data_IF_825421057680
#
_entry.id   IF_825421057680
#
_cell.length_a   1.000
_cell.length_b   1.000
_cell.length_c   1.000
_cell.angle_alpha   90.00
_cell.angle_beta   90.00
_cell.angle_gamma   90.00
#
_symmetry.space_group_name_H-M   'P 1'
#
loop_
_entity.id
_entity.type
_entity.pdbx_description
1 polymer ?
#
# COMPACT_ATOMS: atom_id res chain seq x y z
N UNK A 1 54.13 33.52 -18.85
CA UNK A 1 52.59 33.72 -18.19
C UNK A 1 52.00 32.57 -17.96
N UNK A 2 52.58 31.49 -17.26
CA UNK A 2 52.23 30.34 -16.72
C UNK A 2 52.79 29.94 -15.27
N UNK A 3 52.35 29.93 -14.12
CA UNK A 3 51.59 28.65 -13.26
C UNK A 3 50.63 28.83 -12.23
N UNK A 4 50.06 27.79 -11.60
CA UNK A 4 50.01 27.68 -10.45
C UNK A 4 48.45 27.02 -10.25
N UNK A 5 48.09 25.99 -10.83
CA UNK A 5 47.82 24.47 -10.75
C UNK A 5 47.93 24.30 -8.98
N UNK A 6 47.57 24.47 -8.05
CA UNK A 6 47.61 23.66 -6.63
C UNK A 6 46.49 22.85 -6.81
N UNK A 7 46.46 21.83 -6.81
CA UNK A 7 46.19 20.52 -6.47
C UNK A 7 46.90 19.66 -5.27
N UNK A 8 45.82 18.75 -4.36
CA UNK A 8 45.98 17.99 -3.53
C UNK A 8 46.15 18.85 -2.00
N UNK A 9 45.20 18.87 -1.11
CA UNK A 9 44.98 18.53 0.34
C UNK A 9 45.33 17.58 1.00
N UNK A 10 46.37 17.00 1.24
CA UNK A 10 46.26 16.00 1.87
C UNK A 10 46.05 16.54 3.72
N UNK A 11 44.23 15.88 3.87
CA UNK A 11 44.00 16.16 4.91
C UNK A 11 44.43 15.31 6.03
N UNK A 12 46.05 15.91 7.01
CA UNK A 12 46.44 15.24 8.16
C UNK A 12 45.48 15.54 9.44
N UNK A 13 44.65 14.64 9.35
CA UNK A 13 44.11 14.81 10.98
C UNK A 13 44.66 15.14 11.86
N UNK A 14 45.41 16.10 12.60
CA UNK A 14 45.76 16.58 13.68
C UNK A 14 45.23 16.51 14.72
N UNK A 15 44.71 15.41 15.56
CA UNK A 15 44.26 15.10 16.87
C UNK A 15 44.99 15.86 17.74
N UNK A 16 44.28 16.93 18.15
CA UNK A 16 45.08 17.76 19.38
C UNK A 16 46.02 17.17 20.45
N UNK A 17 47.06 17.77 20.95
CA UNK A 17 48.21 17.35 22.00
C UNK A 17 49.45 16.50 21.08
N UNK A 18 50.57 16.78 22.21
CA UNK A 18 51.48 15.89 21.72
C UNK A 18 51.06 14.36 21.22
N UNK A 19 52.62 14.02 20.26
CA UNK A 19 52.64 12.87 20.01
C UNK A 19 52.61 11.34 20.99
N UNK A 20 52.03 10.44 20.35
CA UNK A 20 52.24 9.74 22.01
C UNK A 20 53.64 9.51 22.14
N UNK A 21 54.30 9.42 23.20
CA UNK A 21 55.46 9.36 23.97
C UNK A 21 56.09 7.83 24.02
N UNK A 22 57.57 7.67 23.71
CA UNK A 22 58.27 6.15 23.85
C UNK A 22 57.81 5.68 24.71
N UNK A 23 57.51 6.23 26.11
CA UNK A 23 57.07 5.19 27.37
C UNK A 23 55.77 4.69 27.03
N UNK A 24 55.00 6.09 26.69
CA UNK A 24 53.06 5.05 26.15
C UNK A 24 53.41 4.36 25.88
N UNK A 25 53.92 4.34 24.40
CA UNK A 25 53.71 3.15 23.40
C UNK A 25 54.59 1.85 23.81
N UNK A 26 55.16 1.70 24.98
CA UNK A 26 55.72 0.71 25.52
C UNK A 26 54.77 0.04 26.68
N UNK A 27 54.17 1.01 27.37
CA UNK A 27 53.10 0.23 28.26
C UNK A 27 52.07 -0.09 27.24
N UNK A 28 51.42 0.66 26.34
CA UNK A 28 50.59 0.52 25.73
C UNK A 28 50.43 -1.23 24.82
N UNK A 29 52.32 -1.35 24.72
CA UNK A 29 52.21 -2.67 23.99
C UNK A 29 52.18 -3.98 24.60
N UNK A 30 52.81 -3.52 26.27
CA UNK A 30 53.11 -4.42 27.16
C UNK A 30 51.31 -4.81 27.75
N UNK A 31 50.44 -3.61 28.04
CA UNK A 31 49.13 -3.81 28.05
C UNK A 31 48.29 -4.65 27.29
N UNK A 32 48.58 -4.54 25.80
CA UNK A 32 48.44 -5.56 24.45
C UNK A 32 48.81 -6.68 24.57
N UNK A 33 49.88 -7.29 25.31
CA UNK A 33 50.07 -8.65 25.25
C UNK A 33 49.71 -9.25 26.73
N UNK A 34 49.01 -8.34 27.62
CA UNK A 34 48.03 -8.95 28.84
C UNK A 34 46.93 -8.57 28.93
N UNK A 35 46.43 -7.87 29.06
CA UNK A 35 44.85 -7.40 28.69
C UNK A 35 44.00 -8.34 27.52
N UNK A 36 42.97 -8.86 27.79
CA UNK A 36 41.78 -9.52 26.92
C UNK A 36 40.82 -8.59 26.89
N UNK A 37 40.84 -7.76 25.61
CA UNK A 37 39.89 -7.37 24.62
C UNK A 37 38.92 -8.92 24.22
N UNK A 38 38.53 -9.46 25.27
CA UNK A 38 36.99 -10.44 24.16
C UNK A 38 36.23 -9.39 23.82
N UNK A 39 35.45 -8.59 23.98
CA UNK A 39 34.17 -7.65 23.28
C UNK A 39 34.93 -7.24 22.10
N UNK A 40 35.76 -6.11 21.89
CA UNK A 40 36.46 -5.95 20.79
C UNK A 40 36.65 -7.02 19.89
N UNK A 41 37.09 -8.18 20.00
CA UNK A 41 38.04 -9.20 19.23
C UNK A 41 36.56 -9.52 18.52
N UNK A 42 35.29 -9.30 19.11
CA UNK A 42 34.02 -9.74 18.18
C UNK A 42 33.20 -8.93 17.26
N UNK A 43 34.17 -8.04 17.08
CA UNK A 43 33.99 -7.30 15.93
C UNK A 43 34.12 -8.10 14.70
N UNK A 44 32.85 -8.19 13.62
CA UNK A 44 32.73 -9.85 12.62
C UNK A 44 32.88 -8.49 11.25
N UNK A 45 32.10 -7.44 11.52
CA UNK A 45 32.08 -7.21 10.20
C UNK A 45 32.70 -5.25 10.34
N UNK A 46 33.07 -4.99 9.04
CA UNK A 46 33.34 -3.25 8.29
C UNK A 46 32.34 -3.24 7.19
N UNK A 47 30.95 -1.97 7.48
CA UNK A 47 30.41 -1.47 7.34
C UNK A 47 30.97 0.55 6.48
N UNK A 48 30.74 0.70 5.18
CA UNK A 48 31.28 1.96 5.28
C UNK A 48 29.65 2.58 4.71
N UNK A 49 28.89 3.80 5.40
CA UNK A 49 27.66 4.70 5.05
C UNK A 49 28.14 6.06 5.17
N UNK A 50 26.90 6.47 5.07
CA UNK A 50 27.11 7.83 5.83
C UNK A 50 25.73 8.61 6.40
N UNK A 51 25.73 8.92 7.70
CA UNK A 51 24.86 9.06 8.71
C UNK A 51 24.54 11.15 8.35
N UNK A 52 23.10 10.97 8.58
CA UNK A 52 22.46 13.00 8.24
C UNK A 52 22.23 12.67 9.64
N UNK A 53 22.10 14.53 9.90
CA UNK A 53 21.42 15.09 11.36
C UNK A 53 20.11 14.85 11.35
N UNK A 54 19.98 13.96 12.53
CA UNK A 54 18.01 13.94 12.31
C UNK A 54 17.51 15.41 12.71
N UNK A 55 18.19 16.20 13.31
CA UNK A 55 17.70 17.43 13.71
C UNK A 55 17.95 18.44 12.11
N UNK A 56 18.99 18.60 11.56
CA UNK A 56 19.84 19.31 10.00
C UNK A 56 20.17 18.62 8.90
N UNK A 57 18.98 17.81 8.25
CA UNK A 57 19.08 16.69 7.37
C UNK A 57 19.91 17.93 5.64
N UNK A 58 20.60 18.77 5.79
CA UNK A 58 21.39 19.56 5.01
C UNK A 58 22.57 19.17 5.01
N UNK A 59 23.31 18.82 6.58
CA UNK A 59 24.55 17.84 7.18
C UNK A 59 24.66 16.52 7.16
N UNK A 60 25.79 15.61 6.52
CA UNK A 60 26.11 14.42 6.52
C UNK A 60 27.85 14.17 6.79
N UNK A 61 27.84 13.19 7.25
CA UNK A 61 28.95 12.16 7.57
C UNK A 61 29.28 11.11 7.08
N UNK A 62 30.28 10.72 6.70
CA UNK A 62 30.78 9.27 6.39
C UNK A 62 31.09 8.49 7.42
N UNK A 63 30.88 7.76 7.51
CA UNK A 63 30.67 6.82 8.79
C UNK A 63 31.27 5.47 8.48
N UNK A 64 32.18 4.84 9.15
CA UNK A 64 32.85 4.11 9.32
C UNK A 64 32.30 2.65 10.54
N UNK A 65 31.29 1.47 10.67
CA UNK A 65 30.91 0.98 11.19
C UNK A 65 31.74 -0.46 11.39
N UNK A 66 32.51 -0.46 12.33
CA UNK A 66 32.79 -1.79 13.16
C UNK A 66 31.52 -2.60 14.07
N UNK A 67 30.95 -3.44 13.27
CA UNK A 67 29.98 -3.95 14.02
C UNK A 67 30.16 -5.35 14.23
N UNK A 68 29.51 -5.70 15.79
CA UNK A 68 29.46 -7.18 16.17
C UNK A 68 27.69 -7.23 16.39
N UNK A 69 27.68 -8.68 15.88
CA UNK A 69 26.30 -9.53 15.73
C UNK A 69 26.19 -10.14 17.54
N UNK A 70 25.02 -9.64 18.17
CA UNK A 70 25.40 -10.12 19.03
C UNK A 70 24.31 -11.30 19.70
N UNK A 71 22.74 -11.19 18.21
CA UNK A 71 22.00 -12.23 18.39
C UNK A 71 21.36 -11.80 17.11
N UNK A 72 20.58 -12.58 16.23
CA UNK A 72 20.35 -12.38 14.77
C UNK A 72 19.39 -11.62 14.86
N UNK A 73 18.95 -10.62 16.00
CA UNK A 73 18.16 -9.77 15.79
C UNK A 73 18.68 -8.53 16.15
N UNK A 74 19.51 -8.32 16.84
CA UNK A 74 20.61 -7.35 17.25
C UNK A 74 22.16 -7.10 16.70
N UNK A 75 22.48 -6.17 16.63
CA UNK A 75 23.43 -5.49 16.28
C UNK A 75 24.22 -4.30 16.99
N UNK A 76 25.27 -4.44 16.75
CA UNK A 76 26.33 -2.63 17.06
C UNK A 76 27.65 -2.82 17.18
N UNK A 77 27.50 -1.40 16.70
CA UNK A 77 28.82 -1.18 15.53
C UNK A 77 28.86 0.42 16.80
N UNK A 78 30.16 0.25 16.73
CA UNK A 78 31.27 1.21 16.99
C UNK A 78 31.19 1.86 15.51
N UNK A 79 31.39 3.52 15.55
CA UNK A 79 31.82 4.52 14.75
C UNK A 79 32.21 5.32 14.46
N UNK A 80 33.23 5.00 13.12
CA UNK A 80 34.53 5.86 13.01
C UNK A 80 34.39 6.81 11.71
N UNK A 81 35.10 8.19 12.08
CA UNK A 81 34.90 8.78 10.92
C UNK A 81 36.39 8.44 9.84
N UNK A 82 36.81 7.23 9.78
CA UNK A 82 38.07 6.64 8.63
C UNK A 82 38.49 5.04 9.33
N UNK A 83 38.78 4.65 8.45
CA UNK A 83 39.05 3.08 8.70
C UNK A 83 40.53 3.22 9.13
N UNK A 84 40.91 4.61 9.43
CA UNK A 84 43.11 4.58 9.45
C UNK A 84 42.89 4.33 11.41
N UNK A 85 44.24 3.96 11.48
CA UNK A 85 44.71 3.72 13.13
C UNK A 85 44.42 4.99 13.85
N UNK A 86 44.29 6.07 13.12
CA UNK A 86 44.38 7.11 14.52
C UNK A 86 42.64 8.20 13.74
N UNK A 87 41.62 7.10 13.68
CA UNK A 87 40.21 7.59 13.16
C UNK A 87 39.64 7.93 14.63
N UNK A 88 39.14 8.87 14.47
CA UNK A 88 38.19 9.66 15.60
C UNK A 88 36.83 8.71 16.07
N UNK A 89 36.75 8.67 17.15
CA UNK A 89 35.28 7.27 17.33
C UNK A 89 34.05 8.38 17.59
N UNK A 90 33.15 8.18 16.38
CA UNK A 90 32.23 9.28 16.46
C UNK A 90 30.81 8.85 16.93
N UNK A 91 30.91 7.30 17.22
CA UNK A 91 29.79 7.26 18.08
C UNK A 91 29.54 5.49 18.18
N UNK A 92 28.16 5.27 18.27
CA UNK A 92 27.73 4.14 18.32
C UNK A 92 26.43 4.29 17.94
N UNK A 93 25.77 2.92 16.99
CA UNK A 93 24.79 2.35 16.44
C UNK A 93 24.00 0.88 17.00
N UNK A 94 23.05 0.67 17.83
CA UNK A 94 22.36 0.01 17.67
C UNK A 94 21.34 -0.40 16.47
N UNK A 95 21.25 -1.79 15.72
CA UNK A 95 20.43 -2.35 15.09
C UNK A 95 19.69 -3.54 15.40
N UNK A 96 18.27 -3.38 15.09
CA UNK A 96 17.33 -4.37 15.56
C UNK A 96 16.06 -4.67 13.98
N UNK A 97 16.11 -6.01 14.40
CA UNK A 97 15.12 -6.85 13.28
C UNK A 97 13.92 -6.28 13.29
N UNK A 98 12.84 -6.06 12.57
CA UNK A 98 11.95 -5.61 12.25
C UNK A 98 10.83 -6.48 13.40
N UNK A 99 10.90 -7.28 14.06
CA UNK A 99 10.50 -8.12 14.99
C UNK A 99 10.54 -7.48 16.46
N UNK A 100 12.47 -6.99 16.75
CA UNK A 100 12.31 -5.90 17.71
C UNK A 100 11.48 -4.78 17.81
N UNK A 101 11.70 -3.93 16.44
CA UNK A 101 11.32 -2.72 16.11
C UNK A 101 9.93 -2.46 16.41
N UNK A 102 9.12 -3.37 15.74
CA UNK A 102 7.31 -3.79 16.24
C UNK A 102 6.85 -3.55 17.51
N UNK A 103 8.13 -4.02 18.50
CA UNK A 103 7.16 -4.06 19.42
C UNK A 103 8.09 -2.97 20.69
N UNK A 104 8.68 -1.86 19.77
CA UNK A 104 8.72 -0.38 20.45
C UNK A 104 7.82 0.36 20.34
N UNK A 105 7.81 0.90 22.05
CA UNK A 105 6.59 2.20 21.87
C UNK A 105 6.77 3.40 20.96
N UNK A 106 5.79 3.84 19.67
CA UNK A 106 5.22 4.83 18.67
C UNK A 106 6.39 5.43 19.30
N UNK A 107 6.83 6.32 20.13
CA UNK A 107 7.52 7.45 20.56
C UNK A 107 9.33 6.96 20.59
N UNK A 108 9.33 5.95 20.93
CA UNK A 108 10.92 5.19 20.59
C UNK A 108 11.00 5.13 19.48
N UNK A 109 10.19 4.29 18.73
CA UNK A 109 10.33 4.08 16.85
C UNK A 109 10.82 5.36 16.47
N UNK A 110 10.35 6.48 16.87
CA UNK A 110 10.99 7.89 15.70
C UNK A 110 12.16 7.85 16.13
N UNK A 111 13.08 7.62 16.73
CA UNK A 111 14.46 7.36 17.09
C UNK A 111 15.16 6.82 16.05
N UNK A 112 14.59 5.59 15.61
CA UNK A 112 15.31 4.91 14.96
C UNK A 112 15.02 5.19 12.68
N UNK A 113 16.23 4.64 12.67
CA UNK A 113 16.07 4.87 11.24
C UNK A 113 15.98 3.30 10.43
N UNK A 114 15.71 3.27 8.87
CA UNK A 114 15.95 1.85 7.88
C UNK A 114 17.01 2.02 7.08
N UNK A 115 17.98 1.01 7.03
CA UNK A 115 18.86 0.79 5.84
C UNK A 115 18.47 0.69 4.72
N UNK A 116 17.22 -0.05 4.16
CA UNK A 116 16.69 -0.22 2.97
C UNK A 116 17.41 0.98 2.25
N UNK A 117 16.84 2.23 1.56
CA UNK A 117 17.59 3.03 1.08
C UNK A 117 18.76 2.84 0.85
N UNK A 118 20.27 2.59 1.53
CA UNK A 118 21.41 2.93 1.79
C UNK A 118 21.65 1.56 1.05
N UNK A 119 21.28 0.85 1.42
CA UNK A 119 21.36 -1.03 0.98
C UNK A 119 21.10 -1.04 -0.88
N UNK A 120 20.12 -0.63 -0.68
CA UNK A 120 19.53 -0.84 -2.51
C UNK A 120 20.26 0.57 -3.22
N UNK A 121 20.53 1.68 -2.71
CA UNK A 121 21.29 2.89 -3.78
C UNK A 121 22.94 2.16 -3.80
N UNK A 122 23.26 1.28 -3.22
CA UNK A 122 25.11 1.36 -3.12
C UNK A 122 25.91 2.05 -2.14
N UNK A 123 24.97 3.02 -1.23
CA UNK A 123 25.40 4.05 -0.44
C UNK A 123 26.10 3.47 0.83
N UNK A 124 25.90 2.10 1.28
CA UNK A 124 26.25 1.32 2.41
C UNK A 124 26.98 -0.21 1.46
N UNK A 125 28.49 -0.03 1.58
CA UNK A 125 28.98 -1.28 1.33
C UNK A 125 29.94 -1.90 2.36
N UNK A 126 30.55 -2.73 2.27
CA UNK A 126 31.54 -3.82 2.93
C UNK A 126 32.97 -3.52 2.30
N UNK A 127 34.05 -2.64 2.74
CA UNK A 127 35.39 -2.49 1.91
C UNK A 127 35.93 -4.03 1.84
N UNK A 128 36.27 -4.11 0.25
CA UNK A 128 36.80 -5.71 0.56
C UNK A 128 38.09 -5.69 0.90
N UNK A 129 38.04 -6.53 2.10
CA UNK A 129 39.51 -6.94 2.35
C UNK A 129 40.96 -7.02 1.75
N UNK A 130 42.07 -6.64 1.73
CA UNK A 130 43.16 -7.17 0.51
C UNK A 130 43.49 -8.13 0.55
N UNK A 131 43.65 -8.30 -0.58
CA UNK A 131 43.59 -10.25 -1.02
C UNK A 131 42.65 -11.03 -0.96
N UNK A 132 41.07 -10.47 -1.27
CA UNK A 132 40.08 -11.24 -0.94
C UNK A 132 39.55 -11.23 -2.74
N UNK A 133 39.60 -12.22 -3.12
CA UNK A 133 38.67 -12.74 -4.64
C UNK A 133 37.69 -11.43 -4.70
N UNK A 134 37.45 -10.66 -5.36
CA UNK A 134 36.20 -9.72 -5.53
C UNK A 134 34.98 -10.30 -5.46
N UNK A 135 34.96 -11.74 -6.44
CA UNK A 135 33.89 -12.13 -6.95
C UNK A 135 33.56 -13.07 -5.37
N UNK A 136 34.05 -13.78 -4.87
CA UNK A 136 33.65 -13.82 -3.48
C UNK A 136 33.09 -12.96 -2.71
N UNK A 137 33.83 -11.86 -2.29
CA UNK A 137 33.52 -10.62 -1.19
C UNK A 137 32.14 -10.28 -2.09
N UNK A 138 31.97 -9.90 -3.12
CA UNK A 138 30.60 -9.65 -3.70
C UNK A 138 29.71 -10.65 -3.26
N UNK A 139 29.83 -11.54 -3.10
CA UNK A 139 28.73 -12.14 -2.68
C UNK A 139 28.49 -12.61 -0.75
N UNK A 140 29.52 -12.56 -0.47
CA UNK A 140 29.37 -11.96 1.30
C UNK A 140 28.51 -11.12 1.37
N UNK A 141 28.94 -10.09 0.50
CA UNK A 141 28.32 -8.55 0.84
C UNK A 141 27.15 -8.48 0.16
N UNK A 142 27.12 -9.00 -0.79
CA UNK A 142 25.58 -8.72 -1.06
C UNK A 142 24.43 -10.15 -0.17
N UNK A 143 24.94 -11.24 0.68
CA UNK A 143 24.20 -11.50 1.26
C UNK A 143 23.86 -10.71 2.72
N UNK A 144 24.87 -9.87 3.24
CA UNK A 144 24.98 -9.31 4.31
C UNK A 144 24.10 -8.25 4.27
N UNK A 145 23.82 -7.58 2.74
CA UNK A 145 23.35 -6.92 3.06
C UNK A 145 21.72 -7.49 2.46
N UNK A 146 21.10 -8.82 2.26
CA UNK A 146 19.97 -9.10 2.37
C UNK A 146 19.37 -8.83 3.86
N UNK A 147 20.46 -9.26 4.59
CA UNK A 147 20.26 -9.08 6.44
C UNK A 147 20.07 -7.89 6.96
N UNK A 148 20.92 -7.14 6.10
CA UNK A 148 21.15 -5.44 6.46
C UNK A 148 19.85 -4.56 6.33
N UNK A 149 19.39 -4.83 4.82
CA UNK A 149 17.90 -3.94 4.09
C UNK A 149 16.88 -4.03 5.29
N UNK A 150 16.59 -4.89 5.71
CA UNK A 150 15.03 -4.84 6.76
C UNK A 150 15.48 -4.05 8.15
N UNK A 151 16.27 -4.39 8.67
CA UNK A 151 16.67 -4.22 10.01
C UNK A 151 16.36 -2.38 10.02
N UNK A 152 16.48 -2.05 11.32
CA UNK A 152 16.48 -0.57 11.95
C UNK A 152 17.02 -0.37 12.29
N UNK A 153 18.02 1.16 12.40
CA UNK A 153 19.23 1.94 12.90
C UNK A 153 18.86 2.45 14.14
N UNK A 154 19.43 2.63 15.33
CA UNK A 154 19.03 3.58 16.47
C UNK A 154 21.09 4.41 16.39
N UNK A 155 20.71 5.66 15.67
CA UNK A 155 22.59 6.06 15.93
C UNK A 155 23.17 7.36 16.73
N UNK A 156 23.84 7.47 17.64
CA UNK A 156 24.14 9.36 18.12
C UNK A 156 25.62 9.04 17.64
N UNK A 157 25.78 9.95 17.44
CA UNK A 157 27.25 10.80 17.50
C UNK A 157 27.83 11.32 18.56
N UNK A 158 28.84 11.65 19.18
CA UNK A 158 29.05 12.55 20.12
C UNK A 158 30.38 13.29 19.61
N UNK A 159 30.80 13.34 18.02
CA UNK A 159 31.97 13.67 17.91
C UNK A 159 31.26 14.22 16.17
N UNK A 160 30.87 15.41 16.04
CA UNK A 160 30.80 16.33 14.66
C UNK A 160 31.87 16.79 14.06
N UNK A 161 32.30 15.96 13.35
CA UNK A 161 33.65 16.31 12.92
C UNK A 161 33.69 17.35 11.38
N UNK A 162 32.22 17.03 10.75
CA UNK A 162 32.35 17.95 9.89
C UNK A 162 32.26 19.36 10.23
N UNK A 163 32.23 19.68 11.69
CA UNK A 163 31.70 20.84 11.92
C UNK A 163 33.84 21.95 12.47
N UNK A 164 34.65 21.22 12.18
CA UNK A 164 36.00 20.86 12.31
C UNK A 164 36.80 21.15 13.92
N UNK A 165 35.74 20.64 14.64
CA UNK A 165 35.73 20.54 16.13
C UNK A 165 36.98 20.03 16.45
N UNK A 166 37.76 20.33 17.01
CA UNK A 166 39.28 19.36 17.56
C UNK A 166 39.21 18.53 18.72
N UNK A 167 38.41 18.39 19.28
CA UNK A 167 37.39 17.81 20.27
C UNK A 167 36.20 17.54 20.18
N UNK A 168 35.55 15.92 20.74
CA UNK A 168 34.05 16.59 20.64
C UNK A 168 33.07 17.15 21.88
N UNK A 169 32.34 18.00 21.00
CA UNK A 169 31.82 19.69 21.58
C UNK A 169 30.03 19.15 21.24
N UNK A 170 29.92 19.36 22.82
CA UNK A 170 28.12 19.82 22.46
C UNK A 170 27.38 18.22 22.91
N UNK A 171 26.08 18.11 22.98
CA UNK A 171 25.80 17.21 23.55
C UNK A 171 25.55 16.18 22.02
N UNK A 172 25.15 14.87 22.20
CA UNK A 172 25.01 13.72 21.28
C UNK A 172 24.24 14.46 20.44
N UNK A 173 24.16 13.95 18.89
CA UNK A 173 23.41 14.01 18.08
C UNK A 173 22.83 12.61 17.24
N UNK A 174 20.84 12.61 17.39
CA UNK A 174 20.71 11.54 16.70
C UNK A 174 21.15 11.60 15.40
N UNK A 175 21.78 10.45 14.82
CA UNK A 175 22.07 10.19 13.07
C UNK A 175 20.65 9.25 12.62
N UNK A 176 20.41 9.89 11.23
CA UNK A 176 19.99 9.00 9.88
C UNK A 176 20.35 8.51 9.21
N UNK A 177 20.10 7.73 8.29
CA UNK A 177 20.49 7.79 7.21
C UNK A 177 19.68 7.89 6.27
N UNK A 178 19.96 8.53 4.73
CA UNK A 178 19.70 8.83 3.42
C UNK A 178 18.46 7.74 3.26
N UNK A 179 17.73 8.49 3.19
CA UNK A 179 15.98 7.43 2.19
C UNK A 179 15.63 7.68 1.40
N UNK A 180 15.93 9.22 0.71
CA UNK A 180 15.95 8.90 -1.38
C UNK A 180 17.02 9.89 -1.84
N UNK A 181 16.74 9.74 -2.61
CA UNK A 181 18.32 10.40 -3.60
C UNK A 181 17.68 11.84 -3.35
N UNK A 182 17.05 12.26 -3.33
CA UNK A 182 16.20 14.28 -2.98
C UNK A 182 17.01 14.63 -1.71
N UNK A 183 16.75 13.15 -0.45
CA UNK A 183 17.58 13.22 0.65
C UNK A 183 19.08 13.73 0.64
N UNK A 184 19.82 13.13 -0.39
CA UNK A 184 21.17 13.28 -0.54
C UNK A 184 21.13 14.60 -1.26
N UNK A 185 20.88 14.84 -2.43
CA UNK A 185 20.66 15.98 -3.34
C UNK A 185 20.87 17.22 -1.91
N UNK A 186 19.70 17.25 -0.80
CA UNK A 186 19.67 18.32 0.15
C UNK A 186 21.30 18.40 0.74
N UNK A 187 21.34 17.29 1.63
CA UNK A 187 23.05 17.12 2.06
C UNK A 187 24.19 17.27 1.21
N UNK A 188 24.05 17.24 -0.29
CA UNK A 188 25.34 17.17 -0.85
C UNK A 188 25.07 17.58 -1.99
N UNK A 189 25.29 19.24 -2.67
CA UNK A 189 25.34 19.60 -3.83
C UNK A 189 25.40 18.45 -5.30
N UNK A 190 26.40 17.87 -5.04
CA UNK A 190 26.44 16.98 -6.41
C UNK A 190 26.03 15.83 -6.48
N UNK A 191 24.51 15.22 -5.22
CA UNK A 191 23.79 14.38 -5.38
C UNK A 191 24.69 13.21 -4.99
N UNK A 192 24.05 12.13 -5.21
CA UNK A 192 24.92 10.47 -5.16
C UNK A 192 25.94 10.67 -5.96
N UNK A 193 26.56 11.11 -6.74
CA UNK A 193 27.92 11.02 -7.82
C UNK A 193 28.41 11.80 -6.85
N UNK A 194 28.43 12.84 -6.66
CA UNK A 194 29.33 13.85 -5.47
C UNK A 194 29.90 13.33 -4.39
N UNK A 195 28.90 12.92 -3.97
CA UNK A 195 29.02 12.10 -2.64
C UNK A 195 29.78 11.08 -2.20
N UNK A 196 29.40 10.09 -3.63
CA UNK A 196 30.53 8.80 -3.07
C UNK A 196 31.54 8.72 -4.07
N UNK A 197 31.88 9.98 -4.78
CA UNK A 197 32.96 9.48 -5.29
C UNK A 197 33.99 9.06 -5.01
N UNK A 198 34.97 10.20 -3.94
CA UNK A 198 35.80 9.63 -3.05
C UNK A 198 35.74 8.42 -2.54
N UNK A 199 34.63 7.75 -1.98
CA UNK A 199 34.53 7.16 -1.26
C UNK A 199 34.78 5.85 -2.32
N UNK A 200 34.09 5.92 -3.13
CA UNK A 200 33.88 4.59 -4.72
C UNK A 200 35.81 4.79 -5.21
N UNK A 201 36.12 5.81 -5.28
CA UNK A 201 37.48 5.49 -5.40
C UNK A 201 38.82 4.99 -4.69
N UNK A 202 38.46 5.28 -3.59
CA UNK A 202 38.84 5.19 -2.21
C UNK A 202 39.26 3.47 -2.04
N UNK A 203 37.64 2.76 -2.12
CA UNK A 203 37.64 1.59 -1.77
C UNK A 203 37.62 0.92 -3.15
N UNK A 204 37.44 1.10 -4.21
CA UNK A 204 37.32 0.01 -5.75
C UNK A 204 36.32 -0.06 -5.69
N UNK A 205 34.84 0.38 -5.84
CA UNK A 205 33.64 0.25 -6.24
C UNK A 205 32.83 1.71 -6.47
N UNK A 206 31.64 0.66 -7.46
CA UNK A 206 31.13 1.28 -8.11
C UNK A 206 29.19 1.43 -7.56
N UNK A 207 29.16 2.29 -6.48
CA UNK A 207 27.58 2.24 -6.15
C UNK A 207 26.43 1.99 -7.34
N UNK A 208 26.65 2.14 -8.48
CA UNK A 208 25.90 1.97 -9.47
C UNK A 208 25.43 0.45 -9.73
N UNK A 209 26.63 -0.21 -9.66
CA UNK A 209 26.77 -1.73 -9.98
C UNK A 209 26.10 -2.01 -8.69
N UNK A 210 26.74 -1.33 -7.36
CA UNK A 210 26.10 -2.69 -6.23
C UNK A 210 24.34 -2.33 -5.99
N UNK A 211 23.89 -0.87 -6.40
CA UNK A 211 22.63 -0.53 -6.58
C UNK A 211 21.40 -1.54 -7.52
N UNK A 212 22.44 -1.83 -8.42
CA UNK A 212 21.71 -2.63 -9.64
C UNK A 212 21.67 -3.96 -9.52
N UNK A 213 22.51 -4.77 -8.62
CA UNK A 213 22.66 -6.11 -8.18
C UNK A 213 21.39 -6.02 -7.23
N UNK A 214 21.30 -5.43 -6.24
CA UNK A 214 19.97 -5.26 -5.06
C UNK A 214 18.91 -4.65 -5.45
N UNK A 215 18.41 -4.39 -6.50
CA UNK A 215 17.05 -4.65 -7.13
C UNK A 215 16.17 -5.45 -6.40
N UNK A 216 16.19 -6.62 -6.12
CA UNK A 216 15.56 -8.14 -5.99
C UNK A 216 15.20 -7.74 -4.61
N UNK A 217 16.20 -7.28 -3.97
CA UNK A 217 15.81 -7.02 -2.53
C UNK A 217 14.76 -6.41 -2.43
N UNK A 218 13.64 -7.27 -1.38
CA UNK A 218 12.13 -6.70 -1.27
C UNK A 218 12.33 -5.79 -0.64
N UNK A 219 11.00 -4.26 -0.48
CA UNK A 219 10.87 -3.89 0.03
C UNK A 219 10.17 -3.49 1.74
N UNK A 220 10.91 -2.48 2.14
CA UNK A 220 10.51 -2.53 3.54
C UNK A 220 9.17 -2.05 3.91
N UNK A 221 7.82 -2.64 4.52
CA UNK A 221 6.44 -2.32 4.99
C UNK A 221 6.45 -1.10 6.08
N UNK A 222 6.70 0.05 5.47
CA UNK A 222 7.09 0.99 6.64
C UNK A 222 5.57 1.26 7.31
N UNK A 223 4.19 0.82 6.28
CA UNK A 223 2.85 1.46 7.16
C UNK A 223 1.82 0.11 7.24
N UNK A 224 1.67 -1.19 7.36
CA UNK A 224 1.20 -2.17 7.24
C UNK A 224 -0.27 -1.98 7.01
N UNK A 225 -1.08 -1.20 8.50
CA UNK A 225 -1.92 -0.67 9.38
C UNK A 225 -2.78 -0.08 8.18
N UNK A 226 -2.36 1.07 8.33
CA UNK A 226 -2.39 2.45 7.25
C UNK A 226 -3.06 1.62 6.21
N UNK A 227 -2.28 0.57 5.26
CA UNK A 227 -2.39 0.35 4.06
C UNK A 227 -3.96 -0.85 3.94
N UNK A 228 -4.10 -1.86 5.38
CA UNK A 228 -4.98 -2.38 5.38
C UNK A 228 -6.09 -1.39 5.63
N UNK A 229 -6.31 -0.55 6.71
CA UNK A 229 -7.08 0.64 7.05
C UNK A 229 -8.00 1.39 5.64
N UNK A 230 -7.02 1.50 4.52
CA UNK A 230 -7.52 2.19 3.35
C UNK A 230 -7.98 1.26 2.59
N UNK A 231 -7.76 0.06 1.96
CA UNK A 231 -8.47 -0.89 1.58
C UNK A 231 -9.81 -1.37 2.02
N UNK A 232 -9.65 -1.56 3.58
CA UNK A 232 -10.84 -1.79 4.04
C UNK A 232 -11.69 -0.91 3.56
N UNK A 233 -11.29 0.23 3.61
CA UNK A 233 -13.09 1.35 3.51
C UNK A 233 -12.72 1.57 2.05
N UNK A 234 -12.13 0.99 1.19
CA UNK A 234 -12.44 1.49 -0.13
C UNK A 234 -13.32 0.10 -0.55
N UNK A 235 -13.00 -1.22 -0.06
CA UNK A 235 -13.71 -2.14 -0.45
C UNK A 235 -15.19 -2.09 0.20
N UNK A 236 -15.53 -1.43 1.26
CA UNK A 236 -16.48 -1.13 2.26
C UNK A 236 -17.88 0.24 0.95
N UNK A 237 -16.94 0.86 0.21
CA UNK A 237 -17.26 1.97 -0.09
C UNK A 237 -17.84 1.37 -1.51
N UNK A 238 -16.92 0.20 -2.30
CA UNK A 238 -17.15 -0.74 -3.59
C UNK A 238 -18.74 -1.51 -2.93
N UNK A 239 -18.85 -1.42 -2.06
CA UNK A 239 -20.07 -2.53 -1.60
C UNK A 239 -21.05 -2.03 -1.64
N UNK A 240 -21.01 -0.45 -0.98
CA UNK A 240 -21.99 0.35 -0.54
C UNK A 240 -22.51 1.03 -2.06
N UNK A 241 -21.83 1.16 -3.06
CA UNK A 241 -21.86 1.78 -4.29
C UNK A 241 -22.69 0.47 -5.36
N UNK A 242 -22.23 -0.67 -5.07
CA UNK A 242 -22.77 -1.65 -5.80
C UNK A 242 -24.46 -2.09 -5.38
N UNK A 243 -24.30 -1.95 -4.16
CA UNK A 243 -25.95 -2.29 -3.60
C UNK A 243 -27.06 -0.78 -3.80
N UNK A 244 -25.99 0.51 -3.45
CA UNK A 244 -27.14 1.16 -4.11
C UNK A 244 -27.38 1.70 -5.23
N UNK A 245 -26.31 1.18 -6.45
CA UNK A 245 -26.54 1.80 -8.09
C UNK A 245 -26.49 0.80 -8.89
N UNK A 246 -26.26 -0.49 -8.37
CA UNK A 246 -26.15 -1.95 -9.54
C UNK A 246 -27.32 -3.16 -9.24
N UNK A 247 -27.51 -3.21 -7.69
CA UNK A 247 -28.07 -4.20 -7.45
C UNK A 247 -28.85 -4.35 -6.14
N UNK A 248 -29.99 -4.79 -6.12
CA UNK A 248 -30.58 -4.81 -4.62
C UNK A 248 -31.43 -5.87 -4.42
N UNK A 249 -31.69 -6.77 -3.21
CA UNK A 249 -32.35 -8.35 -2.63
C UNK A 249 -33.49 -7.38 -2.18
N UNK A 250 -34.59 -7.91 -2.74
CA UNK A 250 -35.81 -7.47 -1.51
C UNK A 250 -36.79 -8.68 -1.50
N UNK A 251 -37.87 -8.77 0.03
CA UNK A 251 -38.77 -9.99 0.08
C UNK A 251 -39.80 -9.75 -1.00
N UNK A 252 -40.30 -10.50 -1.43
CA UNK A 252 -41.91 -10.53 -1.77
C UNK A 252 -42.79 -10.91 -1.20
N UNK A 253 -43.54 -9.93 -0.75
CA UNK A 253 -45.04 -10.35 -0.50
C UNK A 253 -46.18 -9.71 -1.04
N UNK A 254 -47.03 -10.81 -1.18
CA UNK A 254 -47.88 -11.06 -1.57
C UNK A 254 -48.45 -11.98 -3.01
N UNK A 255 -50.12 -11.93 -3.39
CA UNK A 255 -50.18 -13.21 -4.19
C UNK A 255 -50.42 -12.62 -5.99
N UNK A 256 -49.99 -11.45 -5.65
CA UNK A 256 -49.65 -10.70 -7.22
C UNK A 256 -49.27 -11.65 -8.28
N UNK A 257 -48.14 -11.87 -8.19
CA UNK A 257 -47.08 -12.82 -8.79
C UNK A 257 -47.27 -14.48 -8.88
N UNK A 258 -47.60 -14.62 -7.79
CA UNK A 258 -48.73 -15.85 -8.16
C UNK A 258 -49.09 -16.71 -9.85
N UNK A 259 -48.47 -18.00 -10.48
CA UNK A 259 -47.01 -18.27 -9.33
C UNK A 259 -45.72 -18.22 -9.85
N UNK A 260 -45.70 -16.89 -10.53
CA UNK A 260 -44.03 -16.72 -11.45
C UNK A 260 -43.32 -16.26 -9.66
N UNK A 261 -43.73 -15.67 -8.42
CA UNK A 261 -43.13 -15.84 -7.50
C UNK A 261 -44.28 -16.04 -6.06
N UNK A 262 -44.00 -17.39 -5.15
CA UNK A 262 -44.57 -17.68 -3.81
C UNK A 262 -45.35 -15.97 -3.44
N UNK A 263 -46.26 -16.20 -2.09
CA UNK A 263 -46.97 -15.16 -1.79
C UNK A 263 -45.98 -14.54 -0.36
N UNK A 264 -44.77 -15.70 0.17
CA UNK A 264 -44.39 -14.67 1.10
C UNK A 264 -42.97 -16.18 0.56
N UNK A 265 -41.69 -15.13 1.19
CA UNK A 265 -40.69 -16.18 2.01
C UNK A 265 -39.74 -16.30 0.22
N UNK A 266 -39.81 -15.50 -0.76
CA UNK A 266 -38.99 -15.57 -1.29
C UNK A 266 -38.53 -13.97 -1.40
N UNK A 267 -36.89 -14.10 -2.17
CA UNK A 267 -36.02 -12.71 -1.89
C UNK A 267 -35.74 -12.93 -3.33
N UNK A 268 -35.64 -11.62 -4.32
CA UNK A 268 -35.60 -11.49 -5.27
C UNK A 268 -34.62 -10.52 -5.95
N UNK A 269 -33.92 -10.62 -6.54
CA UNK A 269 -33.00 -10.15 -6.99
C UNK A 269 -32.84 -9.04 -7.94
N UNK A 270 -32.89 -7.57 -7.70
CA UNK A 270 -33.75 -6.35 -8.56
C UNK A 270 -32.06 -6.30 -9.22
N UNK A 271 -31.83 -6.19 -10.21
CA UNK A 271 -31.15 -4.87 -11.03
C UNK A 271 -31.46 -3.22 -11.58
N UNK A 272 -30.91 -2.63 -10.65
CA UNK A 272 -31.02 -1.15 -10.91
C UNK A 272 -30.37 -0.81 -12.59
N UNK A 273 -29.55 -1.17 -12.92
CA UNK A 273 -29.59 -1.02 -14.27
C UNK A 273 -30.54 -0.46 -15.66
N UNK A 274 -31.48 -1.26 -15.13
CA UNK A 274 -33.08 -0.92 -16.13
C UNK A 274 -33.96 -0.01 -15.08
N UNK A 275 -33.67 0.86 -13.85
CA UNK A 275 -34.19 1.92 -13.50
C UNK A 275 -34.49 2.69 -15.13
N UNK A 276 -35.85 3.61 -14.28
CA UNK A 276 -36.69 4.58 -15.11
C UNK A 276 -36.22 4.02 -16.86
N UNK A 277 -36.86 2.49 -16.62
CA UNK A 277 -37.59 1.46 -17.93
C UNK A 277 -36.08 1.29 -18.95
N UNK A 278 -35.37 1.51 -18.50
CA UNK A 278 -34.24 1.43 -18.73
C UNK A 278 -33.93 -0.10 -19.54
N UNK A 279 -33.70 -0.18 -21.07
CA UNK A 279 -33.73 -1.95 -21.75
C UNK A 279 -34.95 -2.86 -20.79
N UNK A 280 -36.07 -2.38 -20.62
CA UNK A 280 -36.85 -3.52 -20.29
C UNK A 280 -38.14 -3.84 -21.66
N UNK A 281 -38.04 -5.14 -21.21
CA UNK A 281 -38.67 -5.69 -22.80
C UNK A 281 -40.24 -5.81 -22.50
N UNK A 282 -41.16 -6.26 -22.95
CA UNK A 282 -42.73 -6.86 -22.98
C UNK A 282 -42.22 -8.09 -22.08
N UNK A 283 -43.01 -8.78 -21.22
CA UNK A 283 -42.75 -10.12 -20.77
C UNK A 283 -41.34 -9.88 -19.04
N UNK A 284 -40.83 -8.90 -19.17
CA UNK A 284 -39.97 -8.81 -18.34
C UNK A 284 -40.87 -8.29 -17.30
N UNK A 285 -40.06 -8.61 -15.44
CA UNK A 285 -40.72 -8.31 -14.51
C UNK A 285 -40.44 -7.07 -13.79
N UNK A 286 -40.83 -5.85 -13.45
CA UNK A 286 -40.03 -4.48 -12.74
C UNK A 286 -40.60 -4.56 -11.31
N UNK A 287 -39.85 -3.76 -10.39
CA UNK A 287 -40.04 -3.38 -9.71
C UNK A 287 -39.97 -1.50 -9.38
N UNK A 288 -41.49 -1.33 -8.48
CA UNK A 288 -41.71 0.09 -9.46
C UNK A 288 -41.94 0.76 -7.78
N UNK A 289 -42.25 2.23 -7.76
CA UNK A 289 -43.09 2.62 -6.77
C UNK A 289 -44.54 2.97 -6.93
N UNK A 290 -45.00 2.99 -6.16
CA UNK A 290 -46.49 2.39 -6.18
C UNK A 290 -46.80 4.03 -6.20
N UNK A 291 -47.98 4.28 -7.32
CA UNK A 291 -48.21 5.53 -7.95
C UNK A 291 -48.90 6.07 -7.04
N UNK A 292 -50.41 5.51 -6.19
CA UNK A 292 -51.15 5.68 -4.92
C UNK A 292 -50.61 5.36 -3.50
N UNK A 293 -49.84 4.58 -2.95
CA UNK A 293 -49.15 4.26 -1.76
C UNK A 293 -47.48 5.02 -1.77
N UNK A 294 -47.00 5.92 -1.07
CA UNK A 294 -46.49 6.78 -0.90
C UNK A 294 -45.16 5.32 0.24
N UNK A 295 -43.92 5.36 -0.29
CA UNK A 295 -43.31 4.92 0.12
C UNK A 295 -42.84 2.87 -0.19
N UNK A 296 -44.49 2.53 -0.71
CA UNK A 296 -45.03 1.36 -1.36
C UNK A 296 -43.90 0.57 -2.58
N UNK A 297 -43.35 -0.14 -2.85
CA UNK A 297 -43.04 -1.07 -3.74
C UNK A 297 -43.65 -1.96 -4.48
N UNK A 298 -43.57 -2.06 -5.66
CA UNK A 298 -44.49 -3.49 -5.99
C UNK A 298 -43.60 -4.17 -7.30
N UNK A 299 -44.17 -5.55 -7.41
CA UNK A 299 -43.12 -6.13 -8.90
C UNK A 299 -44.71 -6.24 -9.57
N UNK A 300 -44.42 -6.36 -11.45
CA UNK A 300 -45.77 -6.30 -12.10
C UNK A 300 -44.67 -7.21 -13.55
N UNK A 301 -45.42 -7.62 -14.02
CA UNK A 301 -44.62 -8.26 -15.34
C UNK A 301 -44.93 -6.73 -16.27
N UNK A 302 -44.36 -6.55 -17.26
CA UNK A 302 -44.64 -6.06 -17.98
C UNK A 302 -45.49 -6.48 -19.44
N UNK A 303 -46.44 -6.00 -20.20
CA UNK A 303 -47.25 -5.87 -20.56
C UNK A 303 -47.11 -5.50 -22.39
N UNK A 304 -46.95 -4.22 -21.85
CA UNK A 304 -46.68 -2.95 -23.12
C UNK A 304 -45.69 -1.87 -22.46
N UNK A 305 -45.11 -1.60 -23.69
CA UNK A 305 -44.42 -0.50 -24.08
C UNK A 305 -44.73 0.53 -24.15
N UNK A 306 -44.47 2.14 -24.38
CA UNK A 306 -44.80 3.09 -25.31
C UNK A 306 -45.30 2.94 -26.67
N UNK A 307 -46.10 3.01 -26.68
CA UNK A 307 -46.66 2.95 -28.06
C UNK A 307 -47.43 1.70 -28.45
N UNK A 308 -47.68 0.57 -27.92
CA UNK A 308 -47.85 -0.74 -27.72
C UNK A 308 -49.82 -0.39 -27.37
N UNK A 309 -50.83 -0.91 -28.20
CA UNK A 309 -52.15 -0.86 -27.98
C UNK A 309 -52.02 -2.37 -26.61
N UNK A 310 -52.46 -2.03 -25.90
CA UNK A 310 -53.27 -2.96 -24.86
C UNK A 310 -54.71 -3.55 -24.49
N UNK A 311 -55.26 -4.60 -24.31
CA UNK A 311 -56.62 -5.28 -24.04
C UNK A 311 -56.50 -4.59 -22.30
N UNK A 312 -57.45 -3.54 -22.19
CA UNK A 312 -57.57 -2.69 -20.72
C UNK A 312 -58.99 -3.80 -20.21
N UNK A 313 -58.40 -4.90 -19.44
CA UNK A 313 -59.55 -6.01 -18.98
C UNK A 313 -59.96 -4.95 -17.73
N UNK A 314 -61.37 -5.73 -17.42
CA UNK A 314 -61.80 -4.63 -16.42
C UNK A 314 -60.83 -5.20 -14.93
N UNK A 315 -60.96 -4.33 -13.94
CA UNK A 315 -59.94 -4.74 -12.66
C UNK A 315 -60.31 -5.83 -11.92
N UNK A 316 -59.34 -6.77 -11.59
CA UNK A 316 -59.65 -8.16 -11.01
C UNK A 316 -60.36 -9.43 -11.94
N UNK A 317 -60.56 -8.82 -12.97
CA UNK A 317 -60.62 -9.72 -13.98
C UNK A 317 -59.73 -10.94 -14.23
N UNK A 318 -60.78 -12.38 -14.19
CA UNK A 318 -59.67 -14.15 -14.51
C UNK A 318 -59.65 -14.01 -15.92
N UNK A 319 -59.88 -13.70 -16.93
CA UNK A 319 -59.53 -13.28 -18.37
C UNK A 319 -59.19 -11.95 -18.93
N UNK A 320 -58.30 -12.93 -19.93
CA UNK A 320 -57.14 -11.38 -20.10
C UNK A 320 -58.10 -11.61 -21.94
N UNK A 321 -58.28 -10.13 -22.34
CA UNK A 321 -59.36 -9.94 -23.60
C UNK A 321 -60.39 -10.27 -23.35
N UNK A 322 -60.53 -9.84 -22.40
CA UNK A 322 -62.54 -10.22 -22.57
C UNK A 322 -63.52 -9.14 -22.99
N UNK A 323 -63.08 -8.14 -22.76
CA UNK A 323 -63.50 -6.70 -23.60
C UNK A 323 -62.90 -6.38 -24.83
N UNK A 324 -63.64 -6.23 -25.27
CA UNK A 324 -62.53 -5.01 -26.79
C UNK A 324 -61.88 -3.52 -26.09
N UNK A 325 -62.15 -2.96 -24.55
CA UNK A 325 -61.68 -1.86 -24.90
C UNK A 325 -59.85 -1.76 -24.76
N UNK A 326 -59.59 -1.34 -25.62
CA UNK A 326 -58.15 -1.26 -26.55
C UNK A 326 -57.95 -0.19 -25.84
N UNK A 327 -56.54 0.03 -25.33
CA UNK A 327 -56.00 1.04 -24.81
C UNK A 327 -54.06 1.69 -25.70
N UNK A 328 -54.10 2.43 -26.22
CA UNK A 328 -52.19 2.40 -26.46
C UNK A 328 -51.69 3.36 -25.61
N UNK A 329 -50.51 2.63 -25.20
CA UNK A 329 -49.73 2.86 -23.79
C UNK A 329 -49.29 3.94 -24.26
N UNK A 330 -49.05 5.30 -23.08
CA UNK A 330 -48.78 6.79 -23.51
C UNK A 330 -47.14 6.76 -23.52
N UNK A 331 -46.38 7.69 -24.58
CA UNK A 331 -45.37 7.78 -24.26
C UNK A 331 -44.56 7.68 -22.71
N UNK A 332 -43.75 7.54 -22.50
CA UNK A 332 -42.89 7.33 -21.23
C UNK A 332 -43.80 6.77 -19.45
N UNK A 333 -44.80 5.98 -20.52
CA UNK A 333 -45.68 4.47 -19.26
C UNK A 333 -44.70 3.60 -19.94
N UNK A 334 -45.61 2.75 -18.96
CA UNK A 334 -45.93 0.80 -19.14
C UNK A 334 -46.74 0.45 -18.66
N UNK A 335 -46.91 -0.78 -19.48
CA UNK A 335 -48.45 -0.93 -19.16
C UNK A 335 -48.07 -2.12 -18.11
N UNK A 336 -49.09 -2.42 -16.42
CA UNK A 336 -48.47 -3.81 -16.20
C UNK A 336 -48.79 -4.49 -15.50
N UNK A 337 -49.04 -5.46 -15.57
CA UNK A 337 -50.03 -6.62 -14.87
C UNK A 337 -49.59 -7.79 -13.74
N UNK A 338 -50.26 -8.20 -13.41
CA UNK A 338 -49.27 -9.44 -12.44
C UNK A 338 -50.13 -10.76 -12.70
N UNK A 339 -49.13 -11.60 -12.53
CA UNK A 339 -49.33 -12.82 -13.35
C UNK A 339 -51.03 -13.60 -12.67
N UNK A 340 -51.26 -13.13 -11.38
CA UNK A 340 -52.17 -13.95 -10.61
C UNK A 340 -53.32 -12.51 -11.17
N UNK A 341 -53.91 -13.08 -12.33
CA UNK A 341 -54.61 -11.69 -12.78
C UNK A 341 -56.02 -11.30 -11.73
N UNK A 342 -57.04 -12.42 -10.80
CA UNK A 342 -58.19 -11.90 -9.92
C UNK A 342 -57.67 -10.94 -8.98
N UNK A 343 -56.09 -11.51 -8.37
CA UNK A 343 -55.50 -10.95 -7.12
C UNK A 343 -54.56 -9.83 -7.19
N UNK A 344 -54.11 -9.34 -8.59
CA UNK A 344 -53.38 -8.06 -8.75
C UNK A 344 -54.02 -7.26 -8.81
N UNK A 345 -53.37 -5.96 -8.11
CA UNK A 345 -53.61 -4.88 -8.06
C UNK A 345 -52.57 -4.38 -8.89
N UNK A 346 -52.83 -3.74 -10.52
CA UNK A 346 -52.35 -3.22 -11.45
C UNK A 346 -52.29 -2.37 -12.35
N UNK A 347 -52.20 -2.06 -13.80
CA UNK A 347 -52.35 -1.15 -14.14
C UNK A 347 -53.92 -1.12 -15.42
N UNK A 348 -54.79 -2.17 -14.78
CA UNK A 348 -56.32 -2.29 -14.99
C UNK A 348 -56.91 -1.48 -14.00
N UNK A 349 -56.24 -1.22 -13.04
CA UNK A 349 -56.54 -0.30 -11.29
C UNK A 349 -56.56 1.03 -11.98
N UNK A 350 -54.88 1.34 -12.24
CA UNK A 350 -54.59 2.86 -12.18
C UNK A 350 -54.12 3.35 -13.11
N UNK A 351 -54.02 2.63 -14.30
CA UNK A 351 -53.52 3.26 -15.56
C UNK A 351 -51.81 2.49 -16.16
N UNK A 352 -51.67 3.07 -16.72
CA UNK A 352 -50.44 3.22 -17.23
C UNK A 352 -49.58 3.66 -16.16
N UNK A 353 -48.04 3.39 -15.97
CA UNK A 353 -47.35 3.78 -14.99
C UNK A 353 -46.02 4.54 -15.57
N UNK A 354 -45.84 5.61 -15.30
CA UNK A 354 -44.55 6.59 -15.72
C UNK A 354 -43.23 5.41 -15.38
N UNK A 355 -42.25 5.55 -16.73
CA UNK A 355 -41.11 4.70 -16.41
C UNK A 355 -40.41 5.17 -15.48
N UNK A 356 -40.26 6.36 -14.95
CA UNK A 356 -39.31 6.80 -13.70
C UNK A 356 -40.28 6.28 -12.53
N UNK A 357 -40.98 6.13 -12.57
CA UNK A 357 -41.30 4.88 -10.64
C UNK A 357 -40.65 3.68 -10.97
N UNK A 358 -39.88 3.12 -11.95
CA UNK A 358 -39.05 1.81 -12.02
C UNK A 358 -38.11 2.11 -11.56
N UNK A 359 -37.56 0.88 -10.36
CA UNK A 359 -36.35 1.34 -9.79
C UNK A 359 -35.79 0.44 -10.31
N UNK A 360 -36.05 -0.30 -11.04
CA UNK A 360 -35.13 -1.91 -11.87
C UNK A 360 -36.28 -3.07 -11.87
N UNK A 361 -35.13 -3.93 -12.74
CA UNK A 361 -36.07 -5.14 -13.13
C UNK A 361 -35.53 -6.20 -12.54
N UNK A 362 -36.61 -6.94 -12.06
CA UNK A 362 -36.51 -8.45 -10.90
C UNK A 362 -35.50 -9.39 -12.21
N UNK A 363 -34.54 -9.92 -11.99
CA UNK A 363 -33.47 -10.77 -12.86
C UNK A 363 -33.52 -12.17 -12.42
N UNK A 364 -33.63 -12.38 -10.51
CA UNK A 364 -33.76 -13.81 -10.34
C UNK A 364 -33.99 -13.44 -8.61
N UNK A 365 -34.70 -15.20 -8.23
CA UNK A 365 -35.12 -15.31 -7.27
C UNK A 365 -33.88 -15.88 -6.46
N UNK A 366 -33.14 -15.56 -5.39
CA UNK A 366 -32.36 -15.90 -4.75
C UNK A 366 -32.77 -16.49 -3.50
N UNK A 367 -33.54 -16.56 -2.60
CA UNK A 367 -33.92 -17.41 -1.74
C UNK A 367 -35.73 -17.53 -1.97
N UNK A 368 -35.99 -18.99 -1.27
CA UNK A 368 -35.21 -19.72 -0.50
C UNK A 368 -34.07 -20.86 -2.03
N UNK A 369 -32.68 -20.95 -0.81
CA UNK A 369 -31.92 -21.71 -1.97
C UNK A 369 -32.33 -22.67 -2.45
N UNK A 370 -32.91 -23.64 -2.19
CA UNK A 370 -33.62 -25.02 -3.12
C UNK A 370 -34.53 -24.57 -4.05
N UNK A 371 -34.86 -23.09 -4.22
CA UNK A 371 -35.63 -22.29 -5.87
C UNK A 371 -34.79 -21.54 -5.81
N UNK A 372 -32.93 -21.30 -5.93
CA UNK A 372 -33.08 -20.23 -6.74
C UNK A 372 -33.05 -20.38 -8.24
N UNK A 373 -33.30 -19.32 -9.04
CA UNK A 373 -33.73 -19.12 -10.49
C UNK A 373 -33.31 -17.73 -11.01
N UNK A 374 -33.55 -17.75 -12.47
CA UNK A 374 -33.29 -16.33 -13.26
C UNK A 374 -35.09 -16.50 -13.19
N UNK A 375 -35.38 -15.24 -13.30
CA UNK A 375 -36.88 -14.83 -14.22
C UNK A 375 -36.75 -15.25 -15.62
N UNK A 376 -37.91 -15.71 -16.03
CA UNK A 376 -37.77 -15.94 -17.25
C UNK A 376 -38.63 -15.01 -17.70
N UNK A 377 -38.34 -14.76 -19.41
CA UNK A 377 -39.85 -14.07 -20.19
C UNK A 377 -40.57 -15.10 -20.44
N UNK A 378 -41.44 -15.01 -20.03
CA UNK A 378 -42.76 -16.05 -20.60
C UNK A 378 -43.75 -15.50 -21.52
N UNK A 379 -43.14 -14.20 -22.38
CA UNK A 379 -43.77 -14.26 -23.43
C UNK A 379 -43.40 -13.98 -24.79
N UNK A 380 -44.12 -14.92 -25.73
CA UNK A 380 -43.55 -14.55 -26.99
C UNK A 380 -44.04 -13.95 -28.33
N UNK A 381 -42.99 -13.27 -29.06
CA UNK A 381 -44.14 -13.02 -29.94
C UNK A 381 -44.58 -14.12 -30.90
N UNK A 382 -46.32 -13.40 -31.15
CA UNK A 382 -46.93 -14.68 -32.40
C UNK A 382 -46.92 -14.73 -33.47
N UNK A 383 -45.86 -15.99 -34.20
CA UNK A 383 -45.28 -16.04 -35.36
C UNK A 383 -43.44 -16.91 -35.25
N UNK A 384 -43.19 -16.86 -33.63
CA UNK A 384 -41.83 -17.23 -33.52
C UNK A 384 -41.45 -18.66 -33.62
N UNK A 385 -42.47 -19.95 -33.88
CA UNK A 385 -42.24 -21.41 -34.02
C UNK A 385 -41.65 -22.18 -35.17
#
# INVERSE_FOLDING_TARGET
MASDTKNSTSESNEIPGDPRTVKSRVLETGAAMTQDFTPVKQICAHLNAFHIYADDPTRCVEANHYCTHLTEDVRQCLIYDSPKSNARLLGVEYMVSPRIFKTLPPEERKLWHTHEFEVKSGLLIMPTPKGMPTAVWEAAETAEMEDIAPIYGKTYHMWQVDRGDAVPMGPPQLMGSFTSPESVEKAHKGGMDGLLRDRDERFGVDYRTKAKKREYIAPVDKHPVARLALNGAGVFCTCTLVWEHLVTIQSSEGPSMYPTFNPRGDWLLISRRHANGKDIQVGDVVRFNHPNILGAHAAKRVLGLPGDFVCRDPPYSAGAGTQPDMIQVPEGHVFLIGDNLPWSRDSRNFGPLPLGLINGKVVARVWPPSKIEWVRNTMQPVGSD
#
